data_IF_556242407769
#
_entry.id   IF_556242407769
#
_cell.length_a   1.000
_cell.length_b   1.000
_cell.length_c   1.000
_cell.angle_alpha   90.00
_cell.angle_beta   90.00
_cell.angle_gamma   90.00
#
_symmetry.space_group_name_H-M   'P 1'
#
loop_
_entity.id
_entity.type
_entity.pdbx_description
1 polymer ?
#
# COMPACT_ATOMS: atom_id res chain seq x y z
N UNK A 1 -8.15 -5.60 13.82
CA UNK A 1 -6.66 -5.51 13.31
C UNK A 1 -6.00 -5.08 13.92
N UNK A 2 -4.84 -4.82 14.53
CA UNK A 2 -3.83 -3.75 15.53
C UNK A 2 -3.03 -3.82 14.44
N UNK A 3 -2.27 -2.69 14.15
CA UNK A 3 -0.72 -2.84 14.07
C UNK A 3 0.13 -2.98 14.49
N UNK A 4 1.04 -3.91 13.88
CA UNK A 4 2.25 -4.62 14.56
C UNK A 4 3.32 -4.22 15.13
N UNK A 5 3.84 -3.84 16.71
CA UNK A 5 3.84 -3.65 17.56
C UNK A 5 5.55 -3.61 17.47
N UNK A 6 6.45 -3.10 16.52
CA UNK A 6 7.76 -3.08 16.28
C UNK A 6 8.37 -2.77 17.79
N UNK A 7 8.37 -3.35 18.51
CA UNK A 7 9.28 -3.51 19.62
C UNK A 7 10.79 -3.59 19.51
N UNK A 8 12.02 -2.31 19.55
CA UNK A 8 13.15 -2.67 19.71
C UNK A 8 13.94 -3.62 20.45
N UNK A 9 14.59 -4.74 20.19
CA UNK A 9 15.27 -5.89 20.88
C UNK A 9 16.19 -6.86 19.80
N UNK A 10 16.64 -7.41 20.30
CA UNK A 10 17.80 -8.94 19.22
C UNK A 10 16.41 -9.60 18.93
N UNK A 11 16.30 -9.24 17.78
CA UNK A 11 15.27 -10.09 16.65
C UNK A 11 16.45 -10.76 15.89
N UNK A 12 15.90 -11.92 14.67
CA UNK A 12 16.50 -12.63 14.08
C UNK A 12 16.21 -11.69 12.59
N UNK A 13 16.59 -12.18 11.63
CA UNK A 13 16.66 -11.72 10.69
C UNK A 13 15.69 -11.97 9.73
N UNK A 14 14.89 -13.45 9.93
CA UNK A 14 13.59 -13.98 9.58
C UNK A 14 12.79 -13.09 10.48
N UNK A 15 12.85 -13.20 11.86
CA UNK A 15 11.99 -11.64 12.63
C UNK A 15 11.38 -10.77 11.86
N UNK A 16 12.54 -9.79 11.49
CA UNK A 16 12.37 -8.58 10.89
C UNK A 16 11.84 -8.33 9.40
N UNK A 17 12.56 -9.66 8.76
CA UNK A 17 11.41 -9.81 7.48
C UNK A 17 10.11 -9.98 7.37
N UNK A 18 10.03 -10.93 8.54
CA UNK A 18 8.24 -11.18 9.07
C UNK A 18 8.07 -10.17 9.34
N UNK A 19 8.03 -8.95 9.91
CA UNK A 19 7.43 -8.18 10.28
C UNK A 19 7.45 -6.94 9.68
N UNK A 20 8.35 -6.83 8.89
CA UNK A 20 8.08 -6.16 7.38
C UNK A 20 7.29 -6.24 6.39
N UNK A 21 7.10 -7.37 5.56
CA UNK A 21 5.96 -8.11 5.02
C UNK A 21 4.46 -7.99 5.57
N UNK A 22 4.16 -7.93 7.07
CA UNK A 22 3.00 -7.65 7.39
C UNK A 22 2.93 -6.60 7.59
N UNK A 23 4.05 -5.45 8.10
CA UNK A 23 3.56 -4.02 7.78
C UNK A 23 3.31 -3.89 6.40
N UNK A 24 4.04 -4.52 5.28
CA UNK A 24 3.34 -3.80 3.80
C UNK A 24 1.84 -4.48 3.42
N UNK A 25 1.84 -5.78 3.92
CA UNK A 25 0.73 -6.19 3.38
C UNK A 25 -0.64 -5.40 4.23
N UNK A 26 -0.40 -4.89 5.46
CA UNK A 26 -1.19 -3.85 6.17
C UNK A 26 -1.52 -2.46 5.20
N UNK A 27 -0.36 -2.26 4.39
CA UNK A 27 -0.68 -1.09 3.76
C UNK A 27 -0.88 -1.10 2.51
N UNK A 28 -1.06 -2.27 2.00
CA UNK A 28 -1.88 -2.85 1.02
C UNK A 28 -3.79 -3.00 1.26
N UNK A 29 -3.61 -3.49 2.71
CA UNK A 29 -5.20 -3.84 2.73
C UNK A 29 -5.53 -2.24 3.02
N UNK A 30 -4.81 -1.02 3.63
CA UNK A 30 -5.64 -0.17 3.74
C UNK A 30 -5.57 0.33 1.94
N UNK A 31 -4.52 0.60 1.72
CA UNK A 31 -4.95 0.97 0.27
C UNK A 31 -6.14 0.51 -0.51
N UNK A 32 -5.99 -0.87 -0.64
CA UNK A 32 -7.40 -1.61 -0.98
C UNK A 32 -9.08 -1.25 -0.51
N UNK A 33 -8.63 -0.82 0.64
CA UNK A 33 -9.85 0.01 1.24
C UNK A 33 -10.30 1.16 0.77
N UNK A 34 -8.93 2.25 0.63
CA UNK A 34 -8.96 3.28 -0.09
C UNK A 34 -9.72 3.37 -1.18
N UNK A 35 -9.53 2.66 -1.86
CA UNK A 35 -9.82 2.37 -3.36
C UNK A 35 -11.49 1.76 -3.75
N UNK A 36 -11.81 1.02 -2.72
CA UNK A 36 -12.95 0.82 -2.83
C UNK A 36 -13.72 1.59 -2.25
N UNK A 37 -13.37 2.36 -1.48
CA UNK A 37 -14.22 3.39 -0.57
C UNK A 37 -14.47 4.51 -1.99
N UNK A 38 -13.45 5.08 -2.20
CA UNK A 38 -13.80 5.54 -3.76
C UNK A 38 -14.65 5.05 -5.11
N UNK A 39 -14.74 4.16 -5.41
CA UNK A 39 -15.27 3.38 -6.02
C UNK A 39 -16.87 3.45 -5.79
N UNK A 40 -16.93 3.13 -4.58
CA UNK A 40 -18.42 3.14 -3.45
C UNK A 40 -18.84 4.96 -3.70
N UNK A 41 -18.12 5.70 -3.48
CA UNK A 41 -18.36 7.23 -3.88
C UNK A 41 -18.71 7.38 -5.10
N UNK A 42 -17.94 7.13 -5.79
CA UNK A 42 -18.58 7.25 -7.21
C UNK A 42 -19.73 6.64 -7.50
N UNK A 43 -19.96 5.17 -7.84
CA UNK A 43 -21.12 4.84 -7.58
C UNK A 43 -22.23 5.53 -6.97
N UNK A 44 -21.94 6.13 -6.04
CA UNK A 44 -23.14 6.43 -5.04
C UNK A 44 -23.66 7.86 -5.94
N UNK A 45 -22.86 8.49 -6.75
CA UNK A 45 -22.97 10.02 -6.98
C UNK A 45 -23.45 9.90 -8.46
N UNK A 46 -22.81 8.68 -9.45
CA UNK A 46 -23.46 8.39 -10.69
C UNK A 46 -24.95 7.72 -10.75
N UNK A 47 -25.45 7.41 -9.77
CA UNK A 47 -26.54 6.62 -9.28
C UNK A 47 -27.60 7.75 -8.72
N UNK A 48 -27.56 9.32 -8.75
CA UNK A 48 -28.06 10.23 -8.11
C UNK A 48 -28.88 11.15 -9.48
N UNK A 49 -30.13 10.90 -9.40
CA UNK A 49 -31.12 11.25 -9.82
C UNK A 49 -30.68 13.05 -10.72
N UNK A 50 -29.95 13.86 -10.13
CA UNK A 50 -29.98 15.56 -10.18
C UNK A 50 -28.21 15.83 -9.96
N UNK A 51 -27.49 14.33 -10.36
CA UNK A 51 -25.68 14.87 -11.05
C UNK A 51 -26.29 15.64 -12.29
N UNK A 52 -25.51 16.71 -12.13
CA UNK A 52 -25.02 17.71 -13.66
C UNK A 52 -23.37 16.50 -13.97
N UNK A 53 -23.26 16.43 -15.14
CA UNK A 53 -21.85 16.81 -16.02
C UNK A 53 -20.80 17.61 -15.27
N UNK A 54 -20.80 18.74 -14.97
CA UNK A 54 -19.59 18.89 -14.48
C UNK A 54 -19.28 18.09 -13.28
N UNK A 55 -20.39 18.12 -12.09
CA UNK A 55 -19.99 17.84 -10.95
C UNK A 55 -19.34 15.93 -11.57
N UNK A 56 -19.98 15.53 -12.36
CA UNK A 56 -18.84 14.04 -12.42
C UNK A 56 -17.66 14.44 -13.16
N UNK A 57 -17.38 15.30 -13.87
CA UNK A 57 -16.46 15.32 -14.43
C UNK A 57 -15.24 15.65 -12.97
N UNK A 58 -15.54 16.84 -11.92
CA UNK A 58 -14.98 16.80 -10.85
C UNK A 58 -14.89 15.81 -10.52
N UNK A 59 -15.79 14.53 -10.04
CA UNK A 59 -15.60 13.89 -9.15
C UNK A 59 -14.68 12.70 -10.06
N UNK A 60 -14.97 12.69 -11.21
CA UNK A 60 -14.00 11.75 -12.05
C UNK A 60 -11.93 12.36 -11.76
N UNK A 61 -12.32 13.40 -11.86
CA UNK A 61 -11.39 14.19 -11.72
C UNK A 61 -10.24 14.14 -10.28
N UNK A 62 -11.65 14.28 -9.27
CA UNK A 62 -10.82 13.45 -7.87
C UNK A 62 -10.55 12.23 -7.50
N UNK A 63 -11.48 11.32 -8.39
CA UNK A 63 -10.83 9.87 -7.99
C UNK A 63 -9.62 9.45 -8.59
N UNK A 64 -9.55 9.98 -10.05
CA UNK A 64 -8.27 9.64 -10.08
C UNK A 64 -6.72 10.31 -9.45
N UNK A 65 -7.07 11.46 -8.83
CA UNK A 65 -6.66 12.34 -8.25
C UNK A 65 -5.79 10.85 -6.97
N UNK A 66 -7.06 10.23 -6.50
CA UNK A 66 -6.60 9.58 -5.26
C UNK A 66 -6.17 8.33 -6.09
N UNK A 67 -6.36 7.54 -6.96
CA UNK A 67 -6.25 6.42 -7.81
C UNK A 67 -4.31 6.59 -8.23
N UNK A 68 -4.30 7.79 -8.72
CA UNK A 68 -2.51 7.99 -9.25
C UNK A 68 -1.82 8.21 -7.16
N UNK A 69 -2.50 8.50 -6.42
CA UNK A 69 -1.75 8.73 -5.21
C UNK A 69 -1.40 7.25 -4.29
N UNK A 70 -2.56 6.73 -4.69
CA UNK A 70 -2.54 5.34 -4.37
C UNK A 70 -1.31 4.29 -5.29
N UNK A 71 -1.64 4.09 -6.37
CA UNK A 71 -0.76 3.50 -6.87
C UNK A 71 1.26 4.19 -7.38
N UNK A 72 1.11 5.44 -5.97
CA UNK A 72 2.58 5.87 -6.04
C UNK A 72 2.64 5.01 -4.58
N UNK A 73 1.77 4.88 -3.78
CA UNK A 73 2.25 4.29 -2.28
C UNK A 73 2.15 3.03 -3.06
N UNK A 74 1.61 2.18 -3.80
CA UNK A 74 2.15 0.73 -4.04
C UNK A 74 3.62 0.85 -4.88
N UNK A 75 4.34 1.49 -5.47
CA UNK A 75 5.53 1.94 -6.08
C UNK A 75 6.70 1.42 -5.06
N UNK A 76 6.16 2.29 -3.92
CA UNK A 76 7.18 2.29 -2.66
C UNK A 76 6.56 1.05 -2.35
N UNK A 77 5.42 0.36 -2.03
CA UNK A 77 5.65 -0.66 -1.09
C UNK A 77 6.67 -1.79 -1.76
N UNK A 78 6.42 -1.55 -3.11
CA UNK A 78 6.82 -2.66 -3.83
C UNK A 78 8.63 -2.30 -3.83
N UNK A 79 9.07 -0.81 -3.98
CA UNK A 79 10.52 -0.59 -3.58
C UNK A 79 11.04 -0.95 -2.13
N UNK A 80 10.39 -1.65 -0.63
CA UNK A 80 10.39 -1.66 -0.01
C UNK A 80 10.95 -3.36 0.10
N UNK A 81 9.68 -4.03 -0.76
CA UNK A 81 10.61 -5.81 -0.51
C UNK A 81 11.48 -5.43 -1.52
N UNK A 82 12.05 -5.27 -2.41
CA UNK A 82 12.94 -5.12 -3.09
C UNK A 82 14.52 -4.93 -2.05
N UNK A 83 14.15 -3.67 -1.46
CA UNK A 83 15.25 -3.62 -0.70
C UNK A 83 15.37 -4.56 0.11
N UNK A 84 14.42 -5.22 1.07
CA UNK A 84 14.66 -5.74 2.20
C UNK A 84 15.11 -7.17 1.22
N UNK A 85 14.86 -8.28 0.29
CA UNK A 85 15.06 -8.94 -0.65
C UNK A 85 16.91 -8.28 -0.99
N UNK A 86 17.18 -7.30 -0.99
CA UNK A 86 18.75 -7.43 -1.77
C UNK A 86 19.26 -7.71 -0.53
N UNK A 87 19.42 -6.82 1.10
CA UNK A 87 19.95 -7.23 2.10
C UNK A 87 19.80 -8.13 2.65
N UNK A 88 18.81 -9.26 2.39
CA UNK A 88 19.47 -10.96 2.27
C UNK A 88 20.09 -11.67 1.70
N UNK A 89 20.30 -11.01 0.45
CA UNK A 89 21.68 -11.38 -0.79
C UNK A 89 23.01 -11.35 -0.20
N UNK A 90 23.37 -10.03 0.31
CA UNK A 90 24.65 -9.96 0.75
C UNK A 90 25.44 -10.35 1.70
N UNK A 91 24.71 -11.66 2.59
CA UNK A 91 24.85 -12.06 3.39
C UNK A 91 25.25 -13.72 3.34
N UNK A 92 25.18 -14.20 1.78
CA UNK A 92 25.52 -15.46 1.25
C UNK A 92 27.15 -15.50 0.54
N UNK A 93 27.13 -14.53 0.44
CA UNK A 93 28.71 -14.38 -0.37
C UNK A 93 30.10 -14.55 0.75
N UNK A 94 29.78 -14.82 1.76
CA UNK A 94 30.87 -14.14 3.02
C UNK A 94 30.96 -15.49 3.26
N UNK A 95 30.54 -17.07 3.24
CA UNK A 95 30.97 -18.04 3.25
C UNK A 95 31.39 -19.27 2.60
N UNK A 96 32.64 -18.29 1.98
CA UNK A 96 33.19 -19.09 0.87
C UNK A 96 34.90 -19.03 0.85
N UNK A 97 35.61 -18.74 2.07
CA UNK A 97 37.14 -18.47 1.62
C UNK A 97 37.66 -19.40 3.18
#
# INVERSE_FOLDING_TARGET
MGMPTIIPGNRTQEQVMTDLIESIAMQERALSHIVNAESEKMQAIINMDTVSTQQLLQLNQSVEHMINAAARLETVLQAKLELSNQECNINEEEVDS
#
